data_IF_394242714133
#
_entry.id   IF_394242714133
#
_cell.length_a   1.000
_cell.length_b   1.000
_cell.length_c   1.000
_cell.angle_alpha   90.00
_cell.angle_beta   90.00
_cell.angle_gamma   90.00
#
_symmetry.space_group_name_H-M   'P 1'
#
loop_
_entity.id
_entity.type
_entity.pdbx_description
1 polymer ?
#
# COMPACT_ATOMS: atom_id res chain seq x y z
N UNK A 1 -46.25 8.98 60.50
CA UNK A 1 -45.86 9.47 59.21
C UNK A 1 -44.49 10.32 59.01
N UNK A 2 -43.65 9.95 60.57
CA UNK A 2 -42.12 10.78 60.48
C UNK A 2 -40.93 9.64 60.38
N UNK A 3 -41.04 8.37 60.88
CA UNK A 3 -40.21 7.60 61.06
C UNK A 3 -39.83 6.84 59.72
N UNK A 4 -40.59 6.82 58.46
CA UNK A 4 -40.30 6.40 57.48
C UNK A 4 -39.41 7.13 56.32
N UNK A 5 -39.54 8.52 56.33
CA UNK A 5 -38.85 9.59 56.15
C UNK A 5 -37.44 9.37 56.63
N UNK A 6 -36.91 9.34 57.54
CA UNK A 6 -35.67 9.01 57.76
C UNK A 6 -34.64 8.23 57.57
N UNK A 7 -35.55 6.48 57.16
CA UNK A 7 -34.85 5.79 56.64
C UNK A 7 -34.49 6.05 55.07
N UNK A 8 -35.15 6.62 54.53
CA UNK A 8 -35.17 6.80 52.79
C UNK A 8 -33.75 7.78 52.71
N UNK A 9 -33.92 9.49 53.29
CA UNK A 9 -32.77 10.06 53.20
C UNK A 9 -31.25 9.36 53.54
N UNK A 10 -31.67 8.03 54.42
CA UNK A 10 -30.20 7.55 54.93
C UNK A 10 -30.11 6.34 53.59
N UNK A 11 -30.91 5.95 52.87
CA UNK A 11 -30.69 5.22 51.60
C UNK A 11 -30.30 5.97 50.72
N UNK A 12 -30.80 7.10 50.52
CA UNK A 12 -29.75 7.55 48.91
C UNK A 12 -28.73 8.53 49.40
N UNK A 13 -27.72 8.63 50.83
CA UNK A 13 -26.70 8.34 50.59
C UNK A 13 -25.93 7.27 50.83
N UNK A 14 -26.11 6.54 49.18
CA UNK A 14 -25.07 5.69 49.21
C UNK A 14 -24.19 6.83 48.64
N UNK A 15 -22.28 6.82 49.40
CA UNK A 15 -21.17 7.53 48.83
C UNK A 15 -21.79 6.59 47.63
N UNK A 16 -21.54 7.47 46.76
CA UNK A 16 -20.66 6.68 45.45
C UNK A 16 -19.25 6.76 46.65
N UNK A 17 -18.80 5.44 46.88
CA UNK A 17 -17.70 4.82 46.94
C UNK A 17 -17.41 5.22 45.71
N UNK A 18 -16.87 6.10 44.94
CA UNK A 18 -15.75 6.57 44.32
C UNK A 18 -14.94 5.96 44.78
N UNK A 19 -13.89 5.01 44.02
CA UNK A 19 -12.55 4.87 44.43
C UNK A 19 -11.80 5.90 44.24
N UNK A 20 -12.09 6.70 45.03
CA UNK A 20 -10.76 8.22 45.72
C UNK A 20 -9.69 7.07 46.26
N UNK A 21 -8.69 7.37 45.71
CA UNK A 21 -8.02 8.58 44.70
C UNK A 21 -6.96 8.84 44.75
N UNK A 22 -6.59 9.14 43.90
CA UNK A 22 -4.78 8.82 43.86
C UNK A 22 -4.09 7.56 42.85
N UNK A 23 -4.25 8.15 41.78
CA UNK A 23 -3.65 7.76 40.99
C UNK A 23 -2.23 7.55 41.25
N UNK A 24 -1.75 6.09 41.42
CA UNK A 24 0.00 5.98 42.20
C UNK A 24 0.41 6.75 41.23
N UNK A 25 1.99 7.26 41.47
CA UNK A 25 3.04 7.28 40.59
C UNK A 25 3.37 6.84 39.33
N UNK A 26 3.32 5.55 40.06
CA UNK A 26 3.42 4.33 39.26
C UNK A 26 2.34 4.01 37.85
N UNK A 27 1.07 4.38 37.98
CA UNK A 27 0.27 4.43 36.95
C UNK A 27 0.11 5.02 36.41
N UNK A 28 0.38 6.49 36.65
CA UNK A 28 0.45 7.74 35.97
C UNK A 28 1.75 7.67 34.56
N UNK A 29 2.87 7.29 35.56
CA UNK A 29 4.41 6.83 34.91
C UNK A 29 3.50 5.81 33.25
N UNK A 30 2.51 4.81 34.01
CA UNK A 30 2.45 3.78 33.31
C UNK A 30 1.41 3.82 32.16
N UNK A 31 0.36 4.80 32.27
CA UNK A 31 -0.65 5.34 31.06
C UNK A 31 0.15 6.37 30.23
N UNK A 32 1.42 7.06 30.80
CA UNK A 32 1.62 8.08 30.15
C UNK A 32 2.15 7.29 29.06
N UNK A 33 3.37 5.95 29.61
CA UNK A 33 4.32 5.28 28.93
C UNK A 33 3.25 4.71 27.69
N UNK A 34 1.99 4.03 28.27
CA UNK A 34 0.90 3.56 26.83
C UNK A 34 0.90 4.42 26.14
N UNK A 35 0.20 5.76 26.50
CA UNK A 35 -0.03 6.89 25.56
C UNK A 35 0.82 6.61 24.24
N UNK A 36 2.01 7.46 24.84
CA UNK A 36 3.35 7.67 23.83
C UNK A 36 3.69 5.88 23.07
N UNK A 37 3.59 4.74 23.28
CA UNK A 37 3.52 3.81 22.58
C UNK A 37 2.80 3.83 21.37
N UNK A 38 1.47 4.11 22.38
CA UNK A 38 0.06 3.87 20.91
C UNK A 38 0.11 5.38 20.08
N UNK A 39 0.66 6.47 20.24
CA UNK A 39 1.09 7.19 19.38
C UNK A 39 2.47 7.14 18.82
N UNK A 40 3.49 6.14 18.98
CA UNK A 40 4.75 6.11 18.77
C UNK A 40 3.81 4.98 17.13
N UNK A 41 3.38 3.90 17.60
CA UNK A 41 3.07 3.01 16.71
C UNK A 41 1.84 3.57 15.46
N UNK A 42 1.06 4.53 16.04
CA UNK A 42 0.05 5.11 15.36
C UNK A 42 1.12 6.11 14.27
N UNK A 43 2.12 6.57 14.57
CA UNK A 43 2.62 7.61 13.63
C UNK A 43 3.58 6.76 12.67
N UNK A 44 4.01 5.61 13.41
CA UNK A 44 4.81 4.97 12.35
C UNK A 44 4.52 3.84 11.53
N UNK A 45 2.75 3.82 11.70
CA UNK A 45 1.82 2.99 10.91
C UNK A 45 1.58 3.92 9.39
N UNK A 46 1.08 5.45 10.14
CA UNK A 46 0.55 6.17 8.89
C UNK A 46 2.18 6.58 7.50
N UNK A 47 3.35 6.61 8.42
CA UNK A 47 4.34 6.79 7.52
C UNK A 47 4.33 5.73 6.46
N UNK A 48 4.60 4.42 7.29
CA UNK A 48 4.45 3.05 6.00
C UNK A 48 3.69 3.25 5.27
N UNK A 49 2.13 3.22 5.64
CA UNK A 49 0.37 3.57 4.72
C UNK A 49 1.35 4.24 4.03
N UNK A 50 1.31 5.60 3.95
CA UNK A 50 1.75 6.45 3.34
C UNK A 50 3.03 6.54 2.27
N UNK A 51 3.98 5.55 2.69
CA UNK A 51 5.67 5.39 1.92
C UNK A 51 4.92 4.34 0.65
N UNK A 52 3.55 3.28 1.32
CA UNK A 52 3.46 2.37 0.58
C UNK A 52 2.70 3.02 -0.63
N UNK A 53 1.60 3.96 -0.37
CA UNK A 53 0.61 4.40 -1.60
C UNK A 53 1.50 5.54 -2.17
N UNK A 54 2.45 6.44 -1.82
CA UNK A 54 3.21 6.90 -2.82
C UNK A 54 3.84 6.10 -3.64
N UNK A 55 4.57 4.67 -3.10
CA UNK A 55 5.42 4.45 -3.90
C UNK A 55 4.44 3.33 -4.96
N UNK A 56 2.86 3.34 -4.66
CA UNK A 56 1.95 2.97 -5.55
C UNK A 56 1.61 3.69 -6.51
N UNK A 57 1.74 5.26 -6.49
CA UNK A 57 1.30 6.00 -7.03
C UNK A 57 2.77 6.33 -8.49
N UNK A 58 3.99 6.25 -7.37
CA UNK A 58 4.98 6.43 -8.47
C UNK A 58 5.49 5.27 -9.78
N UNK A 59 4.96 3.98 -9.19
CA UNK A 59 4.57 2.64 -9.67
C UNK A 59 3.19 3.00 -10.83
N UNK A 60 2.64 3.39 -10.82
CA UNK A 60 1.91 3.53 -12.00
C UNK A 60 2.17 4.80 -13.06
N UNK A 61 2.71 5.48 -12.56
CA UNK A 61 3.26 6.59 -13.51
C UNK A 61 4.48 6.38 -14.13
N UNK A 62 5.31 5.24 -13.50
CA UNK A 62 6.61 5.08 -14.66
C UNK A 62 6.67 3.80 -15.52
N UNK A 63 5.23 2.65 -15.31
CA UNK A 63 4.24 1.92 -15.56
C UNK A 63 3.63 2.62 -17.44
N UNK A 64 3.20 3.94 -17.00
CA UNK A 64 2.76 4.37 -18.03
C UNK A 64 3.62 5.23 -19.16
N UNK A 65 4.80 5.45 -18.34
CA UNK A 65 5.89 6.30 -19.19
C UNK A 65 6.42 4.86 -19.93
N UNK A 66 6.98 3.75 -19.84
CA UNK A 66 7.65 2.54 -20.13
C UNK A 66 6.94 2.16 -21.44
N UNK A 67 5.23 2.09 -20.90
CA UNK A 67 4.41 2.27 -22.23
C UNK A 67 4.50 2.64 -23.11
N UNK A 68 4.39 3.99 -22.97
CA UNK A 68 4.43 4.92 -23.90
C UNK A 68 5.74 4.98 -24.92
N UNK A 69 6.73 4.86 -24.08
CA UNK A 69 8.02 4.54 -25.24
C UNK A 69 7.97 3.63 -25.76
N UNK A 70 7.62 2.40 -25.41
CA UNK A 70 7.83 1.29 -26.00
C UNK A 70 6.47 1.19 -27.15
N UNK A 71 5.54 2.08 -27.19
CA UNK A 71 4.50 2.24 -28.18
C UNK A 71 4.79 2.96 -29.55
N UNK A 72 5.99 4.27 -28.76
CA UNK A 72 6.61 4.82 -29.62
C UNK A 72 7.56 4.37 -30.60
N UNK A 73 8.31 3.51 -30.13
CA UNK A 73 9.46 2.95 -30.80
C UNK A 73 8.74 1.65 -31.66
N UNK A 74 8.02 1.25 -31.33
CA UNK A 74 7.25 0.28 -32.52
C UNK A 74 6.82 1.30 -33.67
N UNK A 75 5.61 2.37 -33.51
CA UNK A 75 5.13 3.05 -34.64
C UNK A 75 6.42 3.87 -34.97
N UNK A 76 7.85 4.26 -34.66
CA UNK A 76 8.72 4.43 -35.21
C UNK A 76 9.84 3.35 -35.67
N UNK A 77 9.45 2.05 -35.38
CA UNK A 77 10.42 0.93 -35.70
C UNK A 77 11.95 1.36 -35.36
N UNK A 78 12.05 1.81 -33.96
CA UNK A 78 13.47 2.42 -33.76
C UNK A 78 13.45 1.34 -32.29
N UNK A 79 14.59 0.50 -32.51
CA UNK A 79 15.33 -0.32 -31.36
C UNK A 79 14.67 -1.35 -30.80
N UNK A 80 14.09 -1.97 -32.08
CA UNK A 80 13.68 -2.79 -31.81
C UNK A 80 14.21 -4.30 -32.24
N UNK A 81 14.66 -5.46 -31.20
CA UNK A 81 15.99 -6.40 -31.79
C UNK A 81 14.84 -7.34 -32.59
N UNK A 82 15.43 -7.78 -33.60
CA UNK A 82 14.74 -9.25 -34.35
C UNK A 82 14.75 -10.32 -33.46
N UNK A 83 13.39 -10.87 -33.73
CA UNK A 83 13.33 -12.09 -32.55
C UNK A 83 12.59 -13.24 -33.01
N UNK A 84 12.29 -14.88 -32.95
CA UNK A 84 11.24 -15.01 -33.65
C UNK A 84 10.38 -15.72 -32.16
N UNK A 85 9.23 -15.70 -32.15
CA UNK A 85 8.41 -16.76 -31.24
C UNK A 85 7.97 -17.72 -31.76
N UNK A 86 8.32 -18.82 -30.94
CA UNK A 86 8.33 -20.16 -31.00
C UNK A 86 6.99 -20.76 -30.20
N UNK A 87 6.12 -21.11 -31.10
CA UNK A 87 5.16 -22.07 -30.25
C UNK A 87 4.71 -23.54 -30.67
N UNK A 88 4.25 -24.43 -30.00
CA UNK A 88 4.21 -25.85 -30.24
C UNK A 88 2.83 -25.92 -29.88
N UNK A 89 2.01 -26.99 -30.93
CA UNK A 89 -0.09 -27.16 -30.89
C UNK A 89 0.55 -28.94 -31.39
N UNK A 90 0.44 -29.21 -30.84
CA UNK A 90 0.85 -30.85 -30.82
C UNK A 90 2.28 -30.88 -31.05
N UNK A 91 2.08 -31.78 -32.17
CA UNK A 91 4.00 -32.30 -32.59
C UNK A 91 4.28 -30.98 -33.83
N UNK A 92 3.27 -30.41 -33.65
CA UNK A 92 3.87 -29.62 -35.17
C UNK A 92 4.20 -27.96 -34.13
N UNK A 93 5.40 -27.62 -34.95
CA UNK A 93 6.23 -26.53 -34.32
C UNK A 93 5.96 -24.97 -34.75
N UNK A 94 6.00 -23.97 -34.35
CA UNK A 94 5.30 -22.82 -35.09
C UNK A 94 6.23 -21.47 -34.80
N UNK A 95 6.03 -20.80 -35.93
CA UNK A 95 7.14 -19.63 -35.82
C UNK A 95 7.03 -18.65 -36.42
N UNK A 96 6.64 -17.38 -35.18
CA UNK A 96 6.72 -16.40 -35.97
C UNK A 96 7.93 -15.37 -36.04
N UNK A 97 8.12 -14.62 -36.99
CA UNK A 97 9.10 -13.78 -36.93
C UNK A 97 8.56 -12.42 -36.85
N UNK A 98 9.59 -11.67 -36.17
CA UNK A 98 8.94 -9.75 -35.53
C UNK A 98 10.33 -9.29 -34.77
N UNK A 99 9.67 -8.77 -34.31
CA UNK A 99 10.39 -8.05 -33.11
C UNK A 99 10.22 -7.84 -31.81
N UNK A 100 11.56 -8.10 -30.92
CA UNK A 100 11.34 -7.10 -29.81
C UNK A 100 11.25 -5.92 -29.41
N UNK A 101 11.28 -5.42 -28.78
CA UNK A 101 10.57 -3.69 -28.01
C UNK A 101 10.97 -3.52 -26.83
N UNK A 102 11.88 -3.10 -25.83
CA UNK A 102 11.91 -2.83 -24.01
C UNK A 102 12.13 -1.94 -24.18
N UNK A 103 11.47 -1.49 -23.42
CA UNK A 103 12.17 0.24 -22.74
C UNK A 103 11.55 0.45 -21.24
N UNK A 104 12.69 0.75 -20.29
CA UNK A 104 12.51 1.49 -18.93
C UNK A 104 12.16 2.59 -19.02
N UNK A 105 11.24 2.66 -17.58
CA UNK A 105 10.98 4.16 -17.08
C UNK A 105 11.92 5.52 -16.64
N UNK A 106 12.03 6.67 -17.16
CA UNK A 106 13.12 7.02 -16.83
C UNK A 106 12.67 8.12 -15.15
N UNK A 107 11.71 7.16 -14.64
CA UNK A 107 10.97 8.05 -13.59
C UNK A 107 11.69 7.72 -12.16
N UNK A 108 11.20 8.00 -10.93
CA UNK A 108 12.22 8.03 -10.03
C UNK A 108 11.96 6.35 -9.46
N UNK A 109 12.68 5.53 -8.83
CA UNK A 109 12.35 4.21 -7.96
C UNK A 109 11.14 4.02 -7.83
N UNK A 110 10.50 2.73 -7.93
CA UNK A 110 11.47 1.77 -9.03
C UNK A 110 10.92 1.91 -10.75
N UNK A 111 11.70 1.38 -10.92
CA UNK A 111 12.17 1.27 -12.08
C UNK A 111 11.26 0.26 -13.32
N UNK A 112 10.51 0.45 -13.57
CA UNK A 112 9.77 -0.17 -15.01
C UNK A 112 9.59 -0.35 -15.73
N UNK A 113 10.06 -1.94 -16.31
CA UNK A 113 10.66 -2.07 -17.95
C UNK A 113 9.45 -3.14 -18.57
N UNK A 114 8.87 -1.94 -19.54
CA UNK A 114 7.87 -2.93 -20.64
C UNK A 114 8.76 -3.46 -21.66
N UNK A 115 7.60 -4.37 -22.13
CA UNK A 115 8.07 -5.34 -23.01
C UNK A 115 6.89 -5.73 -24.46
N UNK A 116 7.75 -5.67 -25.31
CA UNK A 116 6.54 -5.39 -26.23
C UNK A 116 7.37 -6.69 -27.78
N UNK A 117 6.44 -7.81 -28.34
CA UNK A 117 6.82 -8.47 -29.42
C UNK A 117 5.90 -8.15 -30.82
N UNK A 118 6.39 -7.74 -32.25
CA UNK A 118 5.38 -7.21 -32.80
C UNK A 118 6.42 -8.52 -33.83
N UNK A 119 4.91 -8.87 -34.61
CA UNK A 119 5.49 -10.11 -35.61
C UNK A 119 5.51 -9.16 -36.85
N UNK A 120 6.51 -9.55 -37.63
CA UNK A 120 6.45 -9.10 -39.06
C UNK A 120 5.50 -8.96 -39.71
N UNK A 121 4.83 -8.33 -40.67
CA UNK A 121 3.58 -8.29 -41.40
C UNK A 121 4.24 -9.33 -42.70
N UNK A 122 3.62 -10.27 -42.95
CA UNK A 122 3.23 -11.78 -43.49
C UNK A 122 3.18 -10.85 -44.98
N UNK A 123 4.18 -10.81 -45.50
CA UNK A 123 4.10 -10.34 -47.37
C UNK A 123 3.80 -11.29 -48.14
#
# INVERSE_FOLDING_TARGET
MRQQRETFIKTCRKPYRGAGGGFTLVEVILSIAIVALLALMALTADRTAFAIFRRGAIMGSNAEQAYAKVEQAIATGSGGSAATLSFRVGATAYTVSGRYYSRTSDGAEPNQTMSAFVPDQAH
#
